data_IF_789597909104
#
_entry.id   IF_789597909104
#
_cell.length_a   1.000
_cell.length_b   1.000
_cell.length_c   1.000
_cell.angle_alpha   90.00
_cell.angle_beta   90.00
_cell.angle_gamma   90.00
#
_symmetry.space_group_name_H-M   'P 1'
#
loop_
_entity.id
_entity.type
_entity.pdbx_description
1 polymer ?
#
# COMPACT_ATOMS: atom_id res chain seq x y z
N UNK A 1 12.97 55.41 -18.19
CA UNK A 1 13.48 54.98 -19.45
C UNK A 1 13.75 53.61 -19.67
N UNK A 2 13.55 53.49 -20.76
CA UNK A 2 14.29 51.86 -21.26
C UNK A 2 15.23 51.77 -22.30
N UNK A 3 16.36 51.82 -21.75
CA UNK A 3 17.80 51.88 -22.52
C UNK A 3 17.77 50.34 -23.28
N UNK A 4 17.80 50.96 -24.81
CA UNK A 4 18.33 49.37 -25.45
C UNK A 4 19.72 49.64 -25.99
N UNK A 5 20.50 48.37 -25.57
CA UNK A 5 21.84 47.77 -26.28
C UNK A 5 21.37 47.25 -27.67
N UNK A 6 22.21 47.71 -28.60
CA UNK A 6 22.32 46.78 -29.93
C UNK A 6 23.47 46.29 -30.53
N UNK A 7 23.50 45.20 -30.76
CA UNK A 7 25.09 44.86 -31.58
C UNK A 7 25.44 45.51 -32.34
N UNK A 8 24.90 45.74 -33.20
CA UNK A 8 25.52 46.47 -34.70
C UNK A 8 24.34 47.45 -35.10
N UNK A 9 24.30 47.81 -36.44
CA UNK A 9 23.75 49.15 -37.26
C UNK A 9 22.32 48.27 -37.57
N UNK A 10 22.24 46.90 -38.21
CA UNK A 10 21.53 45.95 -38.31
C UNK A 10 20.58 45.37 -37.93
N UNK A 11 20.87 45.43 -36.03
CA UNK A 11 19.91 45.06 -35.04
C UNK A 11 18.98 46.77 -35.28
N UNK A 12 19.57 47.63 -34.78
CA UNK A 12 19.23 48.51 -34.79
C UNK A 12 18.54 49.03 -36.00
N UNK A 13 18.84 49.51 -37.08
CA UNK A 13 17.39 49.36 -38.49
C UNK A 13 16.44 48.68 -38.11
N UNK A 14 16.48 47.42 -37.70
CA UNK A 14 15.27 46.86 -37.75
C UNK A 14 14.39 46.76 -36.57
N UNK A 15 14.97 47.72 -35.19
CA UNK A 15 14.20 47.79 -34.52
C UNK A 15 13.66 49.19 -34.62
N UNK A 16 14.37 49.38 -35.41
CA UNK A 16 13.35 50.74 -35.91
C UNK A 16 12.42 50.83 -36.41
N UNK A 17 12.60 50.12 -37.94
CA UNK A 17 11.85 49.57 -38.87
C UNK A 17 10.39 48.54 -37.94
N UNK A 18 10.21 48.70 -36.23
CA UNK A 18 9.16 47.83 -35.69
C UNK A 18 9.27 46.21 -36.01
N UNK A 19 10.23 45.59 -36.14
CA UNK A 19 10.32 44.16 -36.82
C UNK A 19 10.54 43.33 -35.50
N UNK A 20 9.47 42.74 -36.00
CA UNK A 20 9.82 41.15 -34.45
C UNK A 20 10.53 40.53 -34.42
N UNK A 21 11.71 40.48 -33.54
CA UNK A 21 12.30 39.70 -33.40
C UNK A 21 12.07 38.20 -33.96
N UNK A 22 10.91 38.25 -33.67
CA UNK A 22 10.42 36.40 -33.45
C UNK A 22 10.06 35.78 -34.88
N UNK A 23 10.25 36.62 -35.55
CA UNK A 23 10.13 36.66 -37.18
C UNK A 23 10.97 36.65 -37.97
N UNK A 24 12.42 36.94 -37.46
CA UNK A 24 13.60 37.02 -38.03
C UNK A 24 14.83 35.79 -38.15
N UNK A 25 14.34 34.84 -38.91
CA UNK A 25 15.19 33.43 -38.69
C UNK A 25 16.41 33.19 -38.19
N UNK A 26 17.39 34.35 -38.29
CA UNK A 26 18.55 34.09 -37.45
C UNK A 26 18.62 34.59 -35.96
N UNK A 27 17.75 35.11 -35.39
CA UNK A 27 17.57 35.79 -33.81
C UNK A 27 17.71 34.55 -33.22
N UNK A 28 17.84 34.36 -31.80
CA UNK A 28 17.70 33.65 -30.63
C UNK A 28 16.40 33.12 -30.40
N UNK A 29 15.26 34.84 -30.47
CA UNK A 29 14.04 34.45 -29.93
C UNK A 29 13.28 33.73 -31.26
N UNK A 30 13.74 33.72 -32.32
CA UNK A 30 13.00 32.81 -33.43
C UNK A 30 13.62 31.46 -32.77
N UNK A 31 15.15 31.21 -32.93
CA UNK A 31 15.41 29.96 -32.55
C UNK A 31 14.58 29.20 -31.49
N UNK A 32 14.38 30.34 -30.02
CA UNK A 32 13.49 29.66 -29.18
C UNK A 32 12.30 29.42 -29.46
N UNK A 33 11.24 29.85 -30.62
CA UNK A 33 10.00 29.83 -31.04
C UNK A 33 9.94 28.90 -31.82
N UNK A 34 11.01 28.32 -32.05
CA UNK A 34 10.36 27.66 -33.82
C UNK A 34 11.42 25.83 -32.86
N UNK A 35 12.15 26.04 -31.94
CA UNK A 35 12.78 24.79 -31.15
C UNK A 35 14.08 24.89 -32.18
N UNK A 36 14.75 25.90 -32.85
CA UNK A 36 15.93 25.18 -33.65
C UNK A 36 17.51 25.44 -32.60
N UNK A 37 17.81 24.14 -33.16
CA UNK A 37 19.35 23.96 -32.21
C UNK A 37 19.58 24.06 -30.67
N UNK A 38 20.77 24.18 -30.17
CA UNK A 38 20.72 24.50 -28.67
C UNK A 38 19.75 25.88 -28.03
N UNK A 39 19.59 26.79 -28.23
CA UNK A 39 18.58 27.78 -27.89
C UNK A 39 17.59 27.40 -28.03
N UNK A 40 16.70 26.41 -28.78
CA UNK A 40 15.54 25.61 -29.34
C UNK A 40 15.16 24.42 -27.97
N UNK A 41 16.62 23.80 -28.08
CA UNK A 41 16.47 22.44 -27.12
C UNK A 41 16.17 23.20 -25.87
N UNK A 42 15.21 22.83 -25.41
CA UNK A 42 14.77 22.65 -24.15
C UNK A 42 15.95 22.17 -23.21
N UNK A 43 17.26 22.54 -22.96
CA UNK A 43 18.06 22.95 -22.04
C UNK A 43 17.48 23.02 -20.66
N UNK A 44 16.41 23.51 -20.07
CA UNK A 44 15.80 23.68 -19.24
C UNK A 44 14.76 22.49 -19.00
N UNK A 45 16.16 21.11 -18.79
CA UNK A 45 15.74 19.93 -17.96
C UNK A 45 14.81 19.70 -17.48
N UNK A 46 13.24 19.20 -18.13
CA UNK A 46 11.96 19.29 -17.91
C UNK A 46 12.22 19.07 -16.25
N UNK A 47 11.42 19.92 -15.77
CA UNK A 47 11.62 20.14 -14.32
C UNK A 47 11.48 18.98 -13.42
N UNK A 48 12.17 18.10 -13.72
CA UNK A 48 11.86 16.78 -12.80
C UNK A 48 11.29 16.92 -11.30
N UNK A 49 10.18 16.73 -11.52
CA UNK A 49 9.79 17.14 -9.86
C UNK A 49 10.13 15.78 -9.01
N UNK A 50 10.91 16.42 -7.95
CA UNK A 50 11.20 15.65 -7.08
C UNK A 50 9.84 15.10 -6.15
N UNK A 51 9.75 13.46 -6.45
CA UNK A 51 9.24 13.22 -5.31
C UNK A 51 9.86 12.87 -4.09
N UNK A 52 8.72 13.78 -2.84
CA UNK A 52 9.04 13.42 -1.38
C UNK A 52 8.34 12.61 -0.89
N UNK A 53 8.29 11.00 -0.76
CA UNK A 53 8.17 10.30 0.36
C UNK A 53 7.82 10.59 1.62
N UNK A 54 7.08 11.52 2.46
CA UNK A 54 7.29 11.93 3.64
C UNK A 54 6.60 10.57 4.60
N UNK A 55 7.27 9.67 4.83
CA UNK A 55 6.92 8.27 5.66
C UNK A 55 7.06 8.93 7.42
N UNK A 56 5.83 9.06 7.61
CA UNK A 56 5.85 9.94 8.85
C UNK A 56 6.35 8.91 10.24
N UNK A 57 7.53 9.53 10.76
CA UNK A 57 8.07 8.91 11.81
C UNK A 57 7.81 9.84 13.01
N UNK A 58 6.49 9.66 13.27
CA UNK A 58 6.17 10.65 14.28
C UNK A 58 5.38 9.62 15.60
N UNK A 59 5.29 10.12 16.79
CA UNK A 59 4.88 9.27 17.41
C UNK A 59 3.00 8.88 17.54
N UNK A 60 2.64 7.70 17.59
CA UNK A 60 1.47 7.87 17.38
C UNK A 60 0.58 7.97 18.80
N UNK A 61 -0.45 8.65 19.58
CA UNK A 61 -1.08 9.04 20.26
C UNK A 61 -0.37 8.86 21.75
N UNK A 62 -0.47 7.74 22.52
CA UNK A 62 0.01 7.46 23.62
C UNK A 62 1.68 7.01 23.55
N UNK A 63 1.77 6.07 22.39
CA UNK A 63 2.89 5.67 22.04
C UNK A 63 4.41 6.72 21.49
N UNK A 64 5.64 6.87 22.23
CA UNK A 64 6.39 7.70 21.91
C UNK A 64 7.43 7.15 20.07
N UNK A 65 8.03 8.04 19.72
CA UNK A 65 8.67 7.08 18.91
C UNK A 65 9.70 6.54 18.57
N UNK A 66 10.25 6.24 20.32
CA UNK A 66 11.46 5.70 20.85
C UNK A 66 10.35 4.18 20.77
N UNK A 67 9.76 4.32 21.42
CA UNK A 67 8.98 2.49 21.86
C UNK A 67 8.52 2.22 20.41
N UNK A 68 7.99 2.56 19.42
CA UNK A 68 7.95 2.56 18.26
C UNK A 68 9.17 1.79 17.58
N UNK A 69 10.25 2.45 17.41
CA UNK A 69 11.39 2.31 17.12
C UNK A 69 11.91 0.79 17.51
N UNK A 70 12.05 0.60 18.70
CA UNK A 70 12.60 0.19 19.97
C UNK A 70 11.60 -1.22 19.63
N UNK A 71 10.36 -1.60 19.54
CA UNK A 71 9.50 -2.41 18.65
C UNK A 71 9.91 -3.55 17.41
N UNK A 72 9.83 -2.04 16.42
CA UNK A 72 10.18 -2.16 14.79
C UNK A 72 11.44 -3.27 14.57
N UNK A 73 12.46 -2.33 15.86
CA UNK A 73 13.99 -3.29 15.29
C UNK A 73 14.19 -4.34 16.15
N UNK A 74 13.09 -4.82 16.82
CA UNK A 74 13.46 -6.27 17.54
C UNK A 74 13.81 -7.22 16.33
N UNK A 75 15.04 -8.49 15.97
CA UNK A 75 15.44 -9.42 15.55
C UNK A 75 14.18 -10.08 15.35
N UNK A 76 14.52 -11.18 14.16
CA UNK A 76 13.46 -11.46 13.51
C UNK A 76 13.27 -12.94 14.63
N UNK A 77 14.39 -13.48 15.10
CA UNK A 77 14.22 -14.57 16.22
C UNK A 77 13.66 -13.87 17.19
N UNK A 78 13.90 -12.82 17.72
CA UNK A 78 13.01 -12.60 19.29
C UNK A 78 11.32 -12.65 18.55
N UNK A 79 11.09 -12.05 17.52
CA UNK A 79 9.82 -12.02 16.87
C UNK A 79 9.08 -13.32 16.66
N UNK A 80 10.11 -14.16 16.13
CA UNK A 80 9.99 -15.63 15.64
C UNK A 80 9.13 -16.71 17.40
N UNK A 81 10.29 -15.80 18.34
CA UNK A 81 9.71 -17.08 19.21
C UNK A 81 8.60 -16.65 20.39
N UNK A 82 8.54 -15.29 20.14
CA UNK A 82 7.42 -14.91 21.01
C UNK A 82 5.95 -15.23 20.23
N UNK A 83 6.10 -15.01 19.04
CA UNK A 83 4.69 -16.04 18.36
C UNK A 83 4.76 -17.20 18.47
N UNK A 84 5.70 -18.35 18.20
CA UNK A 84 5.81 -19.38 18.54
C UNK A 84 5.15 -19.88 20.62
N UNK A 85 5.20 -18.73 21.14
CA UNK A 85 4.96 -18.87 22.84
C UNK A 85 3.62 -18.38 22.54
N UNK A 86 3.30 -17.51 22.04
CA UNK A 86 1.31 -17.32 22.20
C UNK A 86 0.62 -18.81 20.89
N UNK A 87 0.92 -18.78 19.92
CA UNK A 87 0.99 -20.16 19.59
C UNK A 87 0.31 -21.35 20.36
N UNK A 88 1.66 -21.84 21.39
CA UNK A 88 1.33 -22.50 22.24
C UNK A 88 0.56 -22.27 23.16
N UNK A 89 0.35 -21.18 23.81
CA UNK A 89 -0.35 -20.87 24.78
C UNK A 89 -1.65 -20.75 24.21
N UNK A 90 -1.98 -20.47 23.04
CA UNK A 90 -3.48 -20.77 22.06
C UNK A 90 -4.08 -21.67 21.73
N UNK A 91 -3.08 -23.14 21.72
CA UNK A 91 -3.15 -24.37 21.20
C UNK A 91 -3.23 -25.21 22.75
N UNK A 92 -2.85 -24.50 23.91
CA UNK A 92 -3.45 -25.02 25.22
C UNK A 92 -4.38 -24.59 25.80
N UNK A 93 -4.80 -23.48 25.51
CA UNK A 93 -6.26 -22.73 25.77
C UNK A 93 -7.27 -23.23 25.02
N UNK A 94 -6.96 -22.90 24.06
CA UNK A 94 -8.01 -24.28 23.30
C UNK A 94 -8.13 -25.54 23.37
N UNK A 95 -7.14 -26.42 23.94
CA UNK A 95 -7.38 -28.19 24.40
C UNK A 95 -7.98 -27.84 25.85
N UNK A 96 -7.57 -27.10 26.99
CA UNK A 96 -8.66 -26.48 28.27
C UNK A 96 -9.69 -26.73 28.06
N UNK A 97 -10.43 -25.78 26.83
CA UNK A 97 -11.49 -25.12 27.04
C UNK A 97 -12.59 -26.27 26.05
N UNK A 98 -11.67 -26.99 25.62
CA UNK A 98 -12.50 -28.65 24.65
C UNK A 98 -12.34 -29.45 25.95
N UNK A 99 -11.48 -29.89 27.14
CA UNK A 99 -11.96 -30.66 27.76
C UNK A 99 -12.73 -30.47 28.90
N UNK A 100 -12.52 -28.94 29.17
CA UNK A 100 -13.98 -28.64 29.91
C UNK A 100 -15.40 -28.57 29.22
N UNK A 101 -15.42 -28.06 27.88
CA UNK A 101 -16.62 -28.27 27.35
C UNK A 101 -17.49 -29.82 27.04
N UNK A 102 -16.43 -31.08 26.71
CA UNK A 102 -16.35 -32.29 26.93
C UNK A 102 -16.53 -33.33 28.42
N UNK A 103 -16.07 -32.31 29.14
CA UNK A 103 -16.77 -32.87 31.20
C UNK A 103 -17.90 -32.43 31.40
N UNK A 104 -18.21 -31.03 30.93
CA UNK A 104 -19.79 -30.48 30.80
C UNK A 104 -20.80 -31.64 29.92
N UNK A 105 -20.58 -31.81 28.74
CA UNK A 105 -21.88 -33.01 27.94
C UNK A 105 -21.04 -34.37 28.43
N UNK A 106 -20.23 -34.62 28.84
CA UNK A 106 -20.59 -36.16 30.08
C UNK A 106 -21.21 -36.14 30.83
N UNK A 107 -21.24 -34.92 31.84
CA UNK A 107 -22.34 -34.63 33.21
C UNK A 107 -23.11 -34.36 32.72
N UNK A 108 -23.72 -34.02 31.58
CA UNK A 108 -24.95 -33.69 31.11
C UNK A 108 -25.72 -35.19 30.85
N UNK A 109 -24.78 -35.50 30.49
CA UNK A 109 -25.39 -37.29 29.77
C UNK A 109 -25.43 -38.67 30.76
N UNK A 110 -24.63 -38.14 32.09
CA UNK A 110 -24.66 -39.39 32.96
C UNK A 110 -26.30 -38.63 33.86
N UNK A 111 -26.45 -37.25 33.40
CA UNK A 111 -27.80 -36.77 34.19
C UNK A 111 -28.78 -37.22 33.65
N UNK A 112 -28.67 -38.48 32.62
CA UNK A 112 -29.62 -38.68 31.23
C UNK A 112 -29.79 -40.76 31.35
N UNK A 113 -29.62 -40.85 32.40
CA UNK A 113 -29.39 -42.56 32.27
C UNK A 113 -30.41 -43.10 33.23
N UNK A 114 -31.66 -43.38 32.97
CA UNK A 114 -32.77 -44.17 33.64
C UNK A 114 -33.75 -44.47 32.57
N UNK A 115 -34.91 -45.13 32.60
CA UNK A 115 -34.11 -46.43 31.27
C UNK A 115 -35.01 -46.52 30.45
N UNK A 116 -35.17 -47.30 29.25
CA UNK A 116 -35.31 -47.66 28.14
C UNK A 116 -37.49 -47.40 27.74
N UNK A 117 -37.70 -47.76 26.84
CA UNK A 117 -38.82 -47.95 26.17
C UNK A 117 -38.21 -48.02 24.69
N UNK A 118 -38.60 -49.33 24.37
CA UNK A 118 -38.85 -50.14 23.30
C UNK A 118 -38.80 -49.84 21.87
N UNK A 119 -38.79 -50.82 20.88
CA UNK A 119 -38.18 -51.18 19.42
C UNK A 119 -39.47 -50.96 18.67
N UNK A 120 -39.85 -49.78 17.78
CA UNK A 120 -40.73 -50.04 16.75
C UNK A 120 -40.05 -50.19 15.87
N UNK A 121 -40.10 -51.08 14.47
CA UNK A 121 -39.38 -51.14 13.54
C UNK A 121 -40.36 -50.26 12.16
N UNK A 122 -39.52 -49.54 11.05
CA UNK A 122 -39.58 -48.82 10.02
C UNK A 122 -40.39 -48.21 9.39
N UNK A 123 -40.31 -47.06 8.62
CA UNK A 123 -39.20 -47.37 7.64
C UNK A 123 -38.92 -46.19 6.76
N UNK A 124 -37.20 -47.09 6.23
CA UNK A 124 -36.66 -46.53 5.46
C UNK A 124 -37.09 -45.21 4.17
N UNK A 125 -36.62 -43.62 4.82
CA UNK A 125 -36.50 -42.94 3.52
C UNK A 125 -35.23 -42.65 2.63
N UNK A 126 -34.94 -43.08 1.20
CA UNK A 126 -34.09 -42.97 0.56
C UNK A 126 -33.25 -41.84 0.27
N UNK A 127 -31.82 -42.25 1.06
CA UNK A 127 -30.80 -41.28 0.56
C UNK A 127 -31.32 -40.53 -0.93
N UNK A 128 -31.07 -39.15 -1.23
CA UNK A 128 -30.82 -38.50 -2.38
C UNK A 128 -29.27 -38.48 -2.70
N UNK A 129 -28.42 -38.45 -3.65
CA UNK A 129 -27.63 -39.04 -4.32
C UNK A 129 -26.80 -37.49 -4.38
N UNK A 130 -25.71 -37.18 -3.51
CA UNK A 130 -24.63 -36.00 -3.64
C UNK A 130 -23.54 -36.33 -4.80
N UNK A 131 -23.81 -35.77 -5.51
CA UNK A 131 -23.34 -35.41 -7.11
C UNK A 131 -22.18 -34.74 -6.50
N UNK A 132 -20.88 -35.88 -7.08
CA UNK A 132 -19.87 -35.37 -6.61
C UNK A 132 -19.34 -34.38 -7.32
N UNK A 133 -18.89 -33.22 -7.25
CA UNK A 133 -18.01 -32.08 -8.23
C UNK A 133 -16.46 -31.90 -7.51
N UNK A 134 -15.56 -32.89 -7.96
CA UNK A 134 -14.47 -33.08 -8.22
C UNK A 134 -14.17 -32.50 -9.88
N UNK A 135 -13.61 -30.65 -10.21
CA UNK A 135 -12.59 -30.19 -10.78
C UNK A 135 -12.54 -29.10 -10.59
#
# INVERSE_FOLDING_TARGET
>A
MQVQIFLNKKCQRSYRLKRNPRDIPWTVLYRRKHKKGVHGEENAQKKRTRRVIQIASRAVGNVSLEAILAKRNQKPEFRRAQREQAIKAAKEAARASKSEKKAANKALKEKKAAPSKMKIPKPTKTQQPRVGGKR
#
